data_IF_526129385875
#
_entry.id   IF_526129385875
#
_cell.length_a   1.000
_cell.length_b   1.000
_cell.length_c   1.000
_cell.angle_alpha   90.00
_cell.angle_beta   90.00
_cell.angle_gamma   90.00
#
_symmetry.space_group_name_H-M   'P 1'
#
loop_
_entity.id
_entity.type
_entity.pdbx_description
1 polymer ?
#
# COMPACT_ATOMS: atom_id res chain seq x y z
N UNK A 1 24.99 8.86 -30.31
CA UNK A 1 24.22 8.09 -29.96
C UNK A 1 25.16 7.69 -28.15
N UNK A 2 24.50 9.11 -27.30
CA UNK A 2 24.66 8.45 -25.82
C UNK A 2 23.50 7.69 -25.21
N UNK A 3 23.35 6.80 -24.95
CA UNK A 3 22.51 5.84 -24.38
C UNK A 3 22.08 7.10 -22.57
N UNK A 4 21.29 6.71 -22.06
CA UNK A 4 21.09 7.36 -20.98
C UNK A 4 20.70 6.25 -19.92
N UNK A 5 22.31 6.04 -19.01
CA UNK A 5 22.09 5.37 -18.08
C UNK A 5 21.57 5.77 -17.11
N UNK A 6 20.22 4.95 -16.64
CA UNK A 6 19.00 5.63 -15.47
C UNK A 6 19.34 4.96 -14.60
N UNK A 7 19.92 6.20 -13.19
CA UNK A 7 20.58 5.61 -12.54
C UNK A 7 19.15 5.57 -11.30
N UNK A 8 18.98 4.66 -11.44
CA UNK A 8 17.83 3.63 -10.16
C UNK A 8 17.73 2.51 -10.02
N UNK A 9 19.18 2.46 -9.14
CA UNK A 9 18.98 0.72 -8.15
C UNK A 9 19.82 1.16 -7.24
N UNK A 10 19.31 1.41 -6.18
CA UNK A 10 20.48 0.95 -5.17
C UNK A 10 18.94 1.03 -3.99
N UNK A 11 19.12 -0.35 -2.87
CA UNK A 11 18.38 -0.82 -1.72
C UNK A 11 18.16 -0.09 -0.79
N UNK A 12 18.82 1.01 -0.04
CA UNK A 12 18.16 1.76 1.22
C UNK A 12 16.91 2.75 0.43
N UNK A 13 16.61 3.25 -1.05
CA UNK A 13 15.33 3.93 -1.35
C UNK A 13 13.80 3.24 -1.18
N UNK A 14 13.99 2.27 -1.47
CA UNK A 14 12.48 1.26 -1.58
C UNK A 14 12.14 0.77 -0.25
N UNK A 15 12.93 1.06 1.19
CA UNK A 15 12.56 0.91 2.31
C UNK A 15 11.75 2.30 3.04
N UNK A 16 12.58 3.53 2.70
CA UNK A 16 12.04 4.53 3.21
C UNK A 16 10.85 4.92 2.45
N UNK A 17 10.60 4.45 0.97
CA UNK A 17 9.46 4.70 0.38
C UNK A 17 7.88 3.54 1.20
N UNK A 18 8.63 2.68 1.41
CA UNK A 18 7.09 1.70 2.41
C UNK A 18 7.04 1.99 3.60
N UNK A 19 7.53 2.55 4.38
CA UNK A 19 7.08 2.92 5.84
C UNK A 19 6.38 4.26 5.89
N UNK A 20 7.24 5.00 4.81
CA UNK A 20 6.73 6.29 4.73
C UNK A 20 4.85 6.29 3.82
N UNK A 21 4.79 5.11 3.41
CA UNK A 21 3.35 4.85 2.33
C UNK A 21 2.48 4.69 2.87
N UNK A 22 2.68 3.61 4.21
CA UNK A 22 1.65 3.68 5.18
C UNK A 22 1.51 4.76 6.08
N UNK A 23 1.81 6.34 6.04
CA UNK A 23 1.22 7.45 6.90
C UNK A 23 1.72 8.81 5.66
N UNK A 24 1.81 8.44 4.31
CA UNK A 24 1.70 9.62 3.30
C UNK A 24 0.93 9.24 2.23
N UNK A 25 0.22 7.53 2.13
CA UNK A 25 -1.18 7.58 1.50
C UNK A 25 -2.20 8.79 2.63
N UNK A 26 -2.03 9.49 3.50
CA UNK A 26 -2.83 10.80 3.95
C UNK A 26 -1.92 12.36 4.14
N UNK A 27 -0.78 12.54 3.12
CA UNK A 27 0.44 13.67 3.40
C UNK A 27 0.38 13.79 1.99
N UNK A 28 0.76 13.40 0.52
CA UNK A 28 1.15 13.78 -0.70
C UNK A 28 -0.22 13.99 -1.49
N UNK A 29 -1.06 15.08 -1.24
CA UNK A 29 -1.66 15.89 -2.62
C UNK A 29 -0.22 16.84 -2.65
N UNK A 30 0.10 16.93 -3.88
CA UNK A 30 1.01 17.99 -4.10
C UNK A 30 0.37 19.42 -4.39
N UNK A 31 0.11 20.55 -4.00
CA UNK A 31 -0.61 21.81 -4.59
C UNK A 31 -1.62 22.16 -4.30
N UNK A 32 -1.94 23.18 -3.42
CA UNK A 32 -2.81 24.30 -3.90
C UNK A 32 -3.21 24.36 -5.66
N UNK A 33 -3.91 23.41 -6.24
CA UNK A 33 -5.38 24.10 -6.89
C UNK A 33 -5.87 24.30 -6.24
N UNK A 34 -7.01 25.13 -6.71
CA UNK A 34 -8.69 24.85 -6.18
C UNK A 34 -9.10 23.50 -6.96
N UNK A 35 -9.19 22.65 -6.60
CA UNK A 35 -9.54 21.51 -6.90
C UNK A 35 -11.40 21.75 -7.52
N UNK A 36 -11.98 22.38 -7.94
CA UNK A 36 -12.98 22.12 -8.57
C UNK A 36 -13.66 20.58 -8.30
N UNK A 37 -14.39 20.25 -7.28
CA UNK A 37 -15.04 18.88 -6.96
C UNK A 37 -15.80 18.92 -8.09
N UNK A 38 -15.20 17.93 -9.11
CA UNK A 38 -16.33 17.79 -10.20
C UNK A 38 -17.52 17.57 -9.65
N UNK A 39 -18.89 17.43 -10.38
CA UNK A 39 -20.07 16.83 -10.34
C UNK A 39 -20.22 15.41 -11.19
N UNK A 40 -19.83 14.25 -10.21
CA UNK A 40 -19.90 12.94 -10.70
C UNK A 40 -21.40 12.73 -11.38
N UNK A 41 -21.40 12.14 -12.09
CA UNK A 41 -22.76 11.75 -13.02
C UNK A 41 -22.67 10.21 -12.77
N UNK A 42 -24.01 10.02 -12.04
CA UNK A 42 -23.57 8.18 -11.82
C UNK A 42 -24.31 7.78 -12.89
N UNK A 43 -24.83 8.26 -13.63
CA UNK A 43 -25.44 7.08 -14.88
C UNK A 43 -24.53 6.85 -15.77
N UNK A 44 -22.85 7.59 -15.66
CA UNK A 44 -22.29 7.08 -16.63
C UNK A 44 -21.50 5.52 -15.21
N UNK A 45 -21.48 5.24 -14.64
CA UNK A 45 -20.90 4.58 -14.13
C UNK A 45 -21.34 2.68 -14.62
N UNK A 46 -19.97 2.58 -14.89
CA UNK A 46 -20.24 1.44 -15.61
C UNK A 46 -20.38 -0.03 -14.38
N UNK A 47 -20.30 0.62 -13.41
CA UNK A 47 -20.97 -0.68 -12.17
C UNK A 47 -21.91 0.05 -11.26
N UNK A 48 -22.51 1.02 -11.75
CA UNK A 48 -23.65 2.02 -10.93
C UNK A 48 -24.62 1.27 -10.62
N UNK A 49 -25.06 0.47 -11.27
CA UNK A 49 -26.47 -0.01 -11.25
C UNK A 49 -26.41 -1.06 -9.75
N UNK A 50 -24.99 -1.34 -9.55
CA UNK A 50 -24.28 -2.48 -8.54
C UNK A 50 -24.66 -1.64 -7.34
N UNK A 51 -24.80 -0.34 -7.08
CA UNK A 51 -24.60 0.66 -5.85
C UNK A 51 -25.79 1.46 -5.80
N UNK A 52 -26.43 1.27 -4.71
CA UNK A 52 -26.98 2.98 -4.48
C UNK A 52 -26.52 3.97 -4.77
N UNK A 53 -27.00 5.06 -5.19
CA UNK A 53 -26.86 6.58 -5.47
C UNK A 53 -26.35 7.40 -4.13
N UNK A 54 -25.00 7.82 -4.14
CA UNK A 54 -25.00 8.72 -2.83
C UNK A 54 -25.22 10.17 -2.83
N UNK A 55 -25.96 10.32 -1.67
CA UNK A 55 -26.20 11.99 -1.41
C UNK A 55 -25.28 12.54 -2.21
N UNK A 56 -23.98 12.54 -1.55
CA UNK A 56 -22.98 13.67 -2.41
C UNK A 56 -22.73 13.12 -3.95
N UNK A 57 -22.80 14.14 -4.79
CA UNK A 57 -22.07 13.67 -6.03
C UNK A 57 -21.35 14.98 -6.54
N UNK A 58 -20.58 15.09 -5.19
CA UNK A 58 -19.35 16.18 -5.40
C UNK A 58 -17.68 14.93 -5.30
N UNK A 59 -17.01 14.98 -6.23
CA UNK A 59 -15.84 14.09 -6.01
C UNK A 59 -15.19 13.40 -7.16
N UNK A 60 -14.72 12.96 -6.81
CA UNK A 60 -12.80 12.55 -8.10
C UNK A 60 -13.40 10.83 -8.57
N UNK A 61 -13.98 10.91 -9.05
CA UNK A 61 -13.63 8.97 -10.53
C UNK A 61 -11.96 8.53 -10.45
N UNK A 62 -11.48 7.47 -9.81
CA UNK A 62 -10.62 7.19 -9.83
C UNK A 62 -10.24 6.03 -11.15
N UNK A 63 -11.45 4.95 -11.24
CA UNK A 63 -11.36 4.28 -12.03
C UNK A 63 -12.85 3.91 -12.00
N UNK A 64 -12.94 3.44 -13.42
CA UNK A 64 -14.52 3.24 -13.79
C UNK A 64 -14.66 2.43 -15.20
N UNK A 65 -14.11 1.19 -14.43
CA UNK A 65 -14.68 0.00 -15.59
C UNK A 65 -15.51 -0.86 -15.17
N UNK A 66 -15.81 -2.16 -16.18
CA UNK A 66 -16.46 -3.20 -15.37
C UNK A 66 -16.32 -4.12 -14.37
N UNK A 67 -14.80 -3.94 -13.90
CA UNK A 67 -13.97 -4.72 -13.42
C UNK A 67 -14.03 -3.95 -11.64
N UNK A 68 -13.81 -2.66 -12.15
CA UNK A 68 -13.30 -1.97 -10.63
C UNK A 68 -13.91 -0.63 -10.98
N UNK A 69 -14.14 -0.01 -9.45
CA UNK A 69 -14.95 1.25 -9.46
C UNK A 69 -14.34 1.67 -8.32
N UNK A 70 -13.83 2.77 -8.13
CA UNK A 70 -12.70 3.10 -7.34
C UNK A 70 -13.39 5.05 -7.29
N UNK A 71 -14.41 5.54 -6.44
CA UNK A 71 -14.72 7.04 -6.37
C UNK A 71 -14.23 7.32 -5.01
N UNK A 72 -13.79 8.59 -4.71
CA UNK A 72 -13.76 9.91 -3.75
C UNK A 72 -15.02 10.59 -3.47
N UNK A 73 -15.81 10.63 -2.65
CA UNK A 73 -16.74 12.08 -2.70
C UNK A 73 -16.44 12.38 -1.75
N UNK A 74 -16.46 13.91 -1.68
CA UNK A 74 -16.27 15.07 -0.74
C UNK A 74 -17.47 15.53 -0.18
N UNK A 75 -17.37 16.27 0.81
CA UNK A 75 -18.63 16.73 2.01
C UNK A 75 -19.84 15.43 2.11
N UNK A 76 -19.58 14.76 2.50
CA UNK A 76 -20.18 13.67 3.11
C UNK A 76 -20.18 13.77 4.77
N UNK A 77 -21.58 13.81 5.36
CA UNK A 77 -21.61 13.56 6.63
C UNK A 77 -21.55 12.61 7.38
N UNK A 78 -21.43 12.10 8.75
CA UNK A 78 -21.58 11.25 9.33
C UNK A 78 -22.35 10.08 8.97
N UNK A 79 -24.15 11.53 8.59
CA UNK A 79 -25.21 10.57 9.01
C UNK A 79 -25.29 10.11 7.21
N UNK A 80 -24.90 10.89 6.06
CA UNK A 80 -25.05 10.59 4.98
C UNK A 80 -23.85 9.18 4.88
N UNK A 81 -23.23 8.65 5.32
CA UNK A 81 -22.26 7.72 5.27
C UNK A 81 -22.92 6.56 5.64
N UNK A 82 -23.81 6.71 6.98
CA UNK A 82 -24.50 5.48 7.24
C UNK A 82 -25.70 5.29 6.76
N UNK A 83 -26.27 6.36 6.41
CA UNK A 83 -27.49 6.30 5.44
C UNK A 83 -27.39 5.18 4.12
N UNK A 84 -25.93 5.73 3.74
CA UNK A 84 -25.36 5.31 2.34
C UNK A 84 -25.23 3.73 2.61
N UNK A 85 -24.20 3.09 3.88
CA UNK A 85 -24.31 1.95 4.28
C UNK A 85 -25.68 1.00 4.25
N UNK A 86 -26.47 1.47 4.51
CA UNK A 86 -27.84 0.88 5.06
C UNK A 86 -28.26 0.63 3.76
N UNK A 87 -28.32 1.26 2.95
CA UNK A 87 -28.67 1.16 1.01
C UNK A 87 -27.91 0.47 1.00
N UNK A 88 -26.56 0.70 0.83
CA UNK A 88 -25.62 -0.59 0.36
C UNK A 88 -26.17 -2.20 1.53
N UNK A 89 -26.51 -1.99 2.19
CA UNK A 89 -27.13 -3.47 2.89
C UNK A 89 -27.90 -3.88 2.35
N UNK A 90 -29.16 -3.49 1.97
CA UNK A 90 -30.09 -3.32 1.30
C UNK A 90 -30.12 -3.76 -0.28
N UNK A 91 -29.26 -3.06 -0.62
CA UNK A 91 -29.00 -3.86 -2.16
C UNK A 91 -28.21 -5.05 -2.18
N UNK A 92 -28.22 -6.08 -1.32
CA UNK A 92 -27.67 -7.11 -0.70
C UNK A 92 -26.48 -7.14 -0.08
N UNK A 93 -25.03 -6.13 -0.03
CA UNK A 93 -24.19 -6.45 0.69
C UNK A 93 -24.09 -6.83 2.02
N UNK A 94 -24.19 -8.07 2.18
CA UNK A 94 -24.07 -8.51 3.23
C UNK A 94 -23.29 -10.08 4.16
N UNK A 95 -22.11 -10.60 2.95
CA UNK A 95 -22.25 -11.46 3.02
C UNK A 95 -20.76 -11.21 3.46
N UNK A 96 -20.22 -12.16 4.47
CA UNK A 96 -18.61 -11.20 5.18
C UNK A 96 -18.67 -10.21 5.35
N UNK A 97 -19.86 -9.43 6.18
CA UNK A 97 -19.29 -7.81 6.47
C UNK A 97 -19.05 -7.62 7.39
N UNK A 98 -17.91 -6.82 7.11
CA UNK A 98 -17.16 -5.85 8.41
C UNK A 98 -17.70 -4.49 8.39
N UNK A 99 -18.08 -3.88 9.23
CA UNK A 99 -18.79 -2.92 9.48
C UNK A 99 -17.72 -2.25 11.16
N UNK A 100 -17.45 -1.11 10.44
CA UNK A 100 -17.14 -0.14 11.88
C UNK A 100 -17.51 1.06 11.45
N UNK A 101 -17.07 2.24 12.86
CA UNK A 101 -17.58 3.91 12.85
C UNK A 101 -17.21 4.51 11.17
N UNK A 102 -16.34 3.87 10.20
CA UNK A 102 -15.42 4.72 9.79
C UNK A 102 -15.75 3.56 8.50
N UNK A 103 -15.61 2.61 8.32
CA UNK A 103 -15.49 1.31 7.38
C UNK A 103 -16.82 0.57 7.05
N UNK A 104 -16.89 -0.21 5.81
CA UNK A 104 -17.99 -0.89 5.51
C UNK A 104 -17.44 -2.26 4.11
N UNK A 105 -17.22 -3.21 4.66
CA UNK A 105 -16.55 -3.93 3.83
C UNK A 105 -17.37 -5.57 3.78
N UNK A 106 -18.09 -5.80 2.52
CA UNK A 106 -18.70 -6.73 2.48
C UNK A 106 -18.92 -7.00 0.96
N UNK A 107 -19.69 -8.37 0.73
CA UNK A 107 -19.99 -9.23 -0.77
C UNK A 107 -21.42 -9.38 -0.84
N UNK A 108 -21.77 -9.18 -2.17
CA UNK A 108 -23.40 -9.53 -2.25
C UNK A 108 -23.34 -11.02 -2.65
N UNK A 109 -24.45 -11.55 -3.35
CA UNK A 109 -24.91 -12.88 -3.18
C UNK A 109 -24.20 -13.15 -4.59
N UNK A 110 -23.96 -12.17 -5.47
CA UNK A 110 -23.31 -12.33 -6.89
C UNK A 110 -22.04 -12.32 -7.09
N UNK A 111 -21.10 -11.94 -5.75
CA UNK A 111 -19.66 -12.10 -5.63
C UNK A 111 -19.35 -10.26 -5.92
N UNK A 112 -19.64 -9.26 -5.93
CA UNK A 112 -19.11 -7.87 -5.52
C UNK A 112 -19.00 -7.88 -4.49
N UNK A 113 -17.38 -7.16 -4.49
CA UNK A 113 -17.43 -6.70 -3.26
C UNK A 113 -16.67 -5.43 -3.26
N UNK A 114 -17.44 -4.86 -2.22
CA UNK A 114 -17.68 -3.06 -1.84
C UNK A 114 -16.89 -3.18 -0.79
N UNK A 115 -16.21 -2.05 -0.55
CA UNK A 115 -15.37 -1.17 0.46
C UNK A 115 -15.89 0.17 0.09
N UNK A 116 -16.01 0.41 1.91
CA UNK A 116 -16.75 1.75 2.09
C UNK A 116 -15.51 2.43 2.65
N UNK A 117 -14.81 3.18 2.83
CA UNK A 117 -14.21 4.27 3.91
C UNK A 117 -14.40 5.42 3.90
N UNK A 118 -14.98 6.20 5.21
CA UNK A 118 -15.42 7.46 5.81
C UNK A 118 -14.45 8.15 6.72
N UNK A 119 -13.76 8.70 6.40
CA UNK A 119 -12.60 9.54 7.20
C UNK A 119 -12.99 11.49 7.39
N UNK A 120 -13.55 12.36 8.31
CA UNK A 120 -13.68 13.38 8.27
C UNK A 120 -15.00 13.72 6.92
N UNK A 121 -14.57 14.56 6.11
CA UNK A 121 -15.93 15.15 5.45
C UNK A 121 -16.05 14.03 3.86
N UNK A 122 -14.51 13.08 3.67
CA UNK A 122 -14.67 12.13 2.58
C UNK A 122 -15.07 11.20 2.66
N UNK A 123 -15.57 10.33 1.64
CA UNK A 123 -15.73 8.95 1.40
C UNK A 123 -15.79 8.12 0.15
N UNK A 124 -14.47 7.29 1.01
CA UNK A 124 -14.06 6.49 -0.40
C UNK A 124 -14.75 5.01 -0.55
N UNK A 125 -15.37 4.75 -2.09
CA UNK A 125 -15.87 3.65 -2.51
C UNK A 125 -15.46 2.93 -3.52
N UNK A 126 -14.89 1.54 -2.87
CA UNK A 126 -14.16 0.68 -4.14
C UNK A 126 -15.64 -0.46 -4.33
N UNK A 127 -15.33 -0.64 -5.33
CA UNK A 127 -16.37 -1.71 -5.79
C UNK A 127 -15.57 -2.71 -6.79
N UNK A 128 -15.20 -3.84 -6.77
CA UNK A 128 -14.51 -4.74 -7.27
C UNK A 128 -15.74 -5.64 -8.01
N UNK A 129 -16.09 -5.70 -9.42
CA UNK A 129 -16.69 -6.92 -10.09
C UNK A 129 -16.17 -8.50 -9.31
N UNK A 130 -17.31 -9.58 -9.85
CA UNK A 130 -16.92 -10.97 -8.60
C UNK A 130 -15.43 -11.57 -9.73
N UNK A 131 -14.66 -12.37 -9.10
CA UNK A 131 -13.89 -13.19 -9.94
C UNK A 131 -14.31 -14.11 -10.54
N UNK A 132 -13.88 -14.12 -11.83
CA UNK A 132 -14.41 -15.58 -12.60
C UNK A 132 -13.25 -16.72 -12.22
N UNK A 133 -14.08 -17.83 -11.64
CA UNK A 133 -13.23 -18.88 -11.41
C UNK A 133 -13.70 -19.52 -12.63
N UNK A 134 -12.54 -20.68 -12.98
CA UNK A 134 -13.00 -21.94 -13.82
C UNK A 134 -12.56 -23.14 -13.37
N UNK A 135 -12.59 -24.25 -14.11
CA UNK A 135 -12.12 -25.49 -13.72
C UNK A 135 -10.77 -25.49 -13.83
N UNK A 136 -9.82 -25.73 -12.95
CA UNK A 136 -8.04 -26.10 -12.86
C UNK A 136 -8.01 -27.20 -12.58
N UNK A 137 -6.43 -27.97 -13.15
CA UNK A 137 -5.61 -28.87 -12.77
C UNK A 137 -4.84 -28.07 -11.36
N UNK A 138 -4.59 -28.43 -10.89
CA UNK A 138 -3.49 -28.65 -9.88
C UNK A 138 -2.52 -28.49 -10.21
N UNK A 139 -0.75 -27.71 -10.43
CA UNK A 139 0.01 -27.97 -11.06
C UNK A 139 0.82 -29.33 -10.82
N UNK A 140 1.58 -29.22 -11.84
CA UNK A 140 2.43 -30.98 -11.65
C UNK A 140 3.94 -30.22 -11.40
N UNK A 141 4.12 -28.84 -11.13
CA UNK A 141 5.45 -28.27 -11.16
C UNK A 141 6.27 -28.13 -10.21
N UNK A 142 7.28 -27.81 -10.09
CA UNK A 142 7.94 -27.65 -8.90
C UNK A 142 8.00 -27.45 -8.16
N UNK A 143 6.89 -26.07 -7.88
CA UNK A 143 6.37 -25.48 -6.85
C UNK A 143 4.74 -26.45 -6.52
N UNK A 144 4.30 -26.57 -7.87
CA UNK A 144 2.92 -27.17 -7.04
C UNK A 144 3.08 -29.08 -6.57
N UNK A 145 4.22 -29.30 -6.91
CA UNK A 145 4.28 -30.85 -6.13
C UNK A 145 4.97 -30.61 -4.40
N UNK A 146 5.31 -29.16 -4.22
CA UNK A 146 5.70 -28.67 -2.77
C UNK A 146 4.62 -28.42 -2.03
N UNK A 147 3.04 -28.31 -2.57
CA UNK A 147 1.65 -28.19 -1.50
C UNK A 147 0.64 -29.29 -1.94
N UNK A 148 0.07 -29.52 -1.00
CA UNK A 148 -0.91 -30.28 -1.23
C UNK A 148 -2.55 -29.85 -1.79
N UNK A 149 -3.37 -30.37 -3.15
CA UNK A 149 -4.52 -29.93 -3.87
C UNK A 149 -5.27 -29.59 -3.03
N UNK A 150 -5.89 -28.45 -3.26
CA UNK A 150 -6.90 -27.52 -2.26
C UNK A 150 -8.06 -28.81 -2.82
N UNK A 151 -8.89 -29.00 -1.62
CA UNK A 151 -10.68 -29.83 -1.49
C UNK A 151 -11.08 -29.56 -3.02
N UNK A 152 -11.27 -28.05 -3.39
CA UNK A 152 -11.87 -26.99 -4.72
C UNK A 152 -10.87 -27.20 -5.64
N UNK A 153 -11.37 -27.34 -7.09
CA UNK A 153 -10.40 -27.05 -8.07
C UNK A 153 -11.21 -26.30 -9.15
N UNK A 154 -11.73 -25.09 -8.44
CA UNK A 154 -12.73 -23.90 -8.98
C UNK A 154 -11.84 -22.57 -8.56
N UNK A 155 -10.81 -22.87 -9.65
CA UNK A 155 -9.73 -21.65 -9.68
C UNK A 155 -9.53 -20.84 -10.69
N UNK A 156 -8.69 -19.42 -10.35
CA UNK A 156 -7.88 -18.93 -11.59
C UNK A 156 -6.63 -19.16 -11.12
N UNK A 157 -5.63 -18.99 -12.34
CA UNK A 157 -4.35 -18.77 -11.93
C UNK A 157 -4.07 -17.20 -12.13
N UNK A 158 -3.49 -16.31 -11.11
CA UNK A 158 -2.99 -15.05 -11.39
C UNK A 158 -1.45 -14.92 -11.91
N UNK A 159 -1.08 -16.15 -11.67
CA UNK A 159 0.40 -16.25 -12.67
C UNK A 159 0.29 -17.95 -12.10
N UNK A 160 1.74 -18.46 -13.08
CA UNK A 160 1.66 -19.81 -12.90
C UNK A 160 3.03 -20.17 -13.82
N UNK A 161 4.25 -20.57 -13.38
CA UNK A 161 5.65 -20.87 -13.31
C UNK A 161 6.48 -22.01 -12.93
N UNK A 162 7.41 -22.69 -13.22
CA UNK A 162 7.55 -23.51 -12.52
C UNK A 162 7.99 -24.03 -11.02
N UNK A 163 8.28 -22.70 -10.17
CA UNK A 163 8.92 -22.99 -9.13
C UNK A 163 8.26 -21.83 -8.29
N UNK A 164 7.37 -20.98 -8.84
CA UNK A 164 5.87 -19.77 -8.29
C UNK A 164 4.75 -20.12 -8.81
N UNK A 165 3.67 -19.94 -8.42
CA UNK A 165 2.32 -19.27 -8.83
C UNK A 165 1.51 -18.72 -7.67
N UNK A 166 0.63 -17.92 -8.44
CA UNK A 166 -0.47 -17.49 -7.13
C UNK A 166 -1.62 -17.97 -7.89
N UNK A 167 -2.48 -18.34 -6.99
CA UNK A 167 -4.18 -18.98 -7.44
C UNK A 167 -5.24 -18.39 -6.83
N UNK A 168 -6.29 -18.10 -7.09
CA UNK A 168 -7.31 -18.10 -6.26
C UNK A 168 -8.77 -19.01 -6.16
N UNK A 169 -8.72 -19.70 -5.23
CA UNK A 169 -9.56 -20.70 -4.94
C UNK A 169 -11.16 -20.69 -4.76
N UNK A 170 -11.80 -20.78 -5.22
CA UNK A 170 -13.44 -20.55 -4.84
C UNK A 170 -13.99 -21.90 -4.49
N UNK A 171 -15.32 -21.83 -3.95
CA UNK A 171 -15.63 -22.96 -2.93
C UNK A 171 -14.95 -23.05 -1.78
N UNK A 172 -14.46 -22.85 -0.97
CA UNK A 172 -13.37 -22.71 -0.15
C UNK A 172 -14.22 -22.00 0.77
N UNK A 173 -14.72 -23.16 2.01
CA UNK A 173 -15.53 -22.50 3.39
C UNK A 173 -14.27 -22.46 4.22
N UNK A 174 -14.25 -21.79 5.39
CA UNK A 174 -13.36 -21.60 6.26
C UNK A 174 -13.03 -22.19 6.83
N UNK A 175 -13.66 -23.82 6.68
CA UNK A 175 -13.26 -24.83 7.11
C UNK A 175 -12.60 -25.53 6.15
N UNK A 176 -12.48 -25.33 4.87
CA UNK A 176 -11.80 -25.92 4.27
C UNK A 176 -10.53 -25.51 4.60
N UNK A 177 -10.26 -23.89 4.52
CA UNK A 177 -9.24 -23.05 4.20
C UNK A 177 -8.21 -23.71 5.57
N UNK A 178 -9.22 -23.92 7.13
CA UNK A 178 -8.42 -23.75 7.70
C UNK A 178 -7.62 -25.50 7.75
N UNK A 179 -8.24 -26.51 7.25
CA UNK A 179 -8.06 -27.86 6.68
C UNK A 179 -7.06 -27.67 6.08
N UNK A 180 -7.00 -26.84 4.98
CA UNK A 180 -5.53 -27.04 3.90
C UNK A 180 -4.25 -26.27 4.67
N UNK A 181 -4.57 -25.17 5.00
CA UNK A 181 -3.57 -24.54 6.25
C UNK A 181 -2.92 -25.85 7.02
N UNK A 182 -3.32 -26.60 7.11
CA UNK A 182 -3.04 -27.86 8.03
C UNK A 182 -2.54 -28.42 7.40
N UNK A 183 -3.13 -28.70 6.13
CA UNK A 183 -2.46 -30.02 5.21
C UNK A 183 -0.60 -29.29 4.73
N UNK A 184 -1.00 -27.76 4.18
CA UNK A 184 0.37 -26.99 4.16
C UNK A 184 1.32 -27.13 5.30
N UNK A 185 0.98 -26.78 6.20
CA UNK A 185 1.90 -26.87 7.44
C UNK A 185 2.25 -28.61 7.33
N UNK A 186 1.52 -29.73 7.29
CA UNK A 186 2.03 -30.96 6.95
C UNK A 186 2.98 -31.40 5.96
N UNK A 187 3.31 -30.60 4.99
CA UNK A 187 3.86 -30.29 4.11
C UNK A 187 5.52 -29.84 3.98
N UNK A 188 5.68 -29.22 5.25
CA UNK A 188 6.60 -28.64 5.76
C UNK A 188 6.77 -27.46 5.71
N UNK A 189 5.62 -26.56 5.35
CA UNK A 189 6.09 -24.97 5.62
C UNK A 189 5.60 -24.75 6.73
N UNK A 190 6.35 -24.86 7.92
CA UNK A 190 6.19 -24.75 9.66
C UNK A 190 7.63 -23.56 9.97
N UNK A 191 8.40 -23.09 9.01
CA UNK A 191 9.80 -21.82 9.24
C UNK A 191 8.94 -20.50 9.25
N UNK A 192 9.92 -20.07 10.32
CA UNK A 192 9.08 -18.07 10.60
C UNK A 192 7.43 -18.17 9.94
N UNK A 193 7.02 -18.96 10.67
CA UNK A 193 5.41 -18.69 10.26
C UNK A 193 4.56 -17.76 10.70
N UNK A 194 3.80 -16.69 10.08
CA UNK A 194 2.88 -15.72 10.22
C UNK A 194 1.21 -16.55 10.37
N UNK A 195 0.57 -16.81 11.55
CA UNK A 195 -1.12 -16.97 11.86
C UNK A 195 -1.96 -16.52 12.25
N UNK A 196 -2.80 -16.10 11.24
CA UNK A 196 -4.09 -15.29 11.83
C UNK A 196 -5.40 -15.87 11.50
N UNK A 197 -6.50 -15.20 11.90
CA UNK A 197 -7.38 -15.88 11.76
C UNK A 197 -7.83 -16.32 9.89
N UNK A 198 -7.37 -15.43 8.84
CA UNK A 198 -7.75 -15.20 7.56
C UNK A 198 -6.67 -15.35 7.54
N UNK A 199 -5.47 -15.50 7.41
CA UNK A 199 -3.76 -15.85 6.77
C UNK A 199 -2.96 -16.67 7.56
N UNK A 200 -2.20 -17.08 6.53
CA UNK A 200 -0.94 -18.12 7.05
C UNK A 200 -0.11 -17.93 5.81
N UNK A 201 1.42 -17.33 6.28
CA UNK A 201 2.88 -17.70 5.59
C UNK A 201 3.56 -18.37 6.54
N UNK A 202 4.29 -19.09 5.79
CA UNK A 202 5.60 -19.82 6.42
C UNK A 202 6.60 -20.08 5.24
N UNK A 203 7.59 -20.81 5.32
CA UNK A 203 8.98 -20.98 4.76
C UNK A 203 9.09 -22.67 5.00
N UNK A 204 9.24 -23.45 4.11
CA UNK A 204 9.94 -24.43 4.26
C UNK A 204 11.44 -24.58 4.08
N UNK A 205 12.44 -25.92 4.87
CA UNK A 205 13.50 -26.04 4.67
C UNK A 205 14.37 -25.36 3.86
N UNK A 206 13.85 -26.04 2.49
CA UNK A 206 14.30 -25.58 1.27
C UNK A 206 14.26 -23.92 1.12
N UNK A 207 13.62 -23.12 1.80
CA UNK A 207 13.90 -21.13 1.24
C UNK A 207 12.56 -21.26 0.93
N UNK A 208 11.46 -21.99 0.07
CA UNK A 208 10.19 -21.69 -0.56
C UNK A 208 9.17 -20.93 0.85
N UNK A 209 8.59 -20.24 0.37
CA UNK A 209 7.76 -19.32 0.64
C UNK A 209 6.53 -19.37 0.48
N UNK A 210 5.60 -19.89 1.46
CA UNK A 210 4.07 -19.86 0.75
C UNK A 210 3.15 -18.98 1.98
N UNK A 211 2.51 -17.97 1.26
CA UNK A 211 1.13 -17.46 1.61
C UNK A 211 -0.20 -18.18 1.51
N UNK A 212 -0.96 -18.18 2.59
CA UNK A 212 -3.01 -18.82 2.09
C UNK A 212 -3.48 -17.42 2.87
N UNK A 213 -4.60 -17.15 2.03
CA UNK A 213 -4.81 -15.84 2.58
C UNK A 213 -6.32 -16.44 2.18
N UNK A 214 -7.44 -16.55 3.52
CA UNK A 214 -8.71 -16.46 2.85
C UNK A 214 -9.36 -15.01 2.76
N UNK A 215 -10.15 -14.74 1.36
CA UNK A 215 -10.47 -13.37 0.92
C UNK A 215 -12.07 -13.05 1.33
N UNK A 216 -12.66 -13.67 1.80
CA UNK A 216 -14.24 -14.07 1.94
C UNK A 216 -14.51 -14.30 0.58
N UNK A 217 -15.96 -14.17 0.59
CA UNK A 217 -17.08 -15.08 -0.58
C UNK A 217 -16.63 -16.20 -0.77
N UNK A 218 -16.25 -17.68 0.00
CA UNK A 218 -15.43 -19.32 -0.02
C UNK A 218 -14.53 -19.18 -0.75
N UNK A 219 -13.69 -18.07 -0.61
CA UNK A 219 -12.65 -17.66 -1.37
C UNK A 219 -10.95 -17.54 -0.96
N UNK A 220 -10.04 -18.46 -1.23
CA UNK A 220 -8.84 -18.54 -0.72
C UNK A 220 -7.68 -17.91 -1.88
N UNK A 221 -7.00 -17.14 -1.42
CA UNK A 221 -5.69 -17.13 -2.08
C UNK A 221 -4.56 -17.92 -1.96
N UNK A 222 -4.01 -19.11 -2.79
CA UNK A 222 -2.31 -19.46 -2.72
C UNK A 222 -1.38 -19.12 -3.56
N UNK A 223 -0.72 -18.48 -2.47
CA UNK A 223 0.80 -18.54 -3.63
C UNK A 223 2.01 -18.84 -3.03
N UNK A 224 2.60 -19.42 -3.78
CA UNK A 224 3.87 -19.94 -3.56
C UNK A 224 5.13 -19.47 -4.16
N UNK A 225 5.85 -19.07 -3.69
CA UNK A 225 7.29 -17.98 -4.47
C UNK A 225 8.79 -19.22 -4.27
N UNK A 226 9.41 -19.32 -5.19
CA UNK A 226 10.59 -19.86 -5.25
C UNK A 226 11.61 -19.03 -3.91
N UNK A 227 12.51 -19.78 -3.34
CA UNK A 227 13.50 -18.98 -2.71
C UNK A 227 14.21 -18.18 -3.97
N UNK A 228 14.13 -17.06 -2.92
CA UNK A 228 14.39 -15.18 -4.30
C UNK A 228 16.27 -16.25 -4.16
N UNK A 229 16.81 -16.37 -5.36
CA UNK A 229 18.11 -15.90 -5.52
C UNK A 229 18.53 -14.73 -5.50
N UNK A 230 18.58 -13.88 -4.46
CA UNK A 230 19.16 -12.96 -3.92
C UNK A 230 19.24 -12.17 -2.41
N UNK A 231 20.48 -12.06 -2.05
CA UNK A 231 21.53 -11.42 -2.98
C UNK A 231 21.02 -10.61 -4.41
N UNK A 232 20.13 -9.71 -4.52
CA UNK A 232 19.40 -9.32 -6.00
C UNK A 232 17.65 -9.61 -6.27
N UNK A 233 17.12 -9.07 -5.40
CA UNK A 233 15.70 -8.80 -5.77
C UNK A 233 15.47 -8.46 -6.89
N UNK A 234 15.32 -8.63 -8.30
CA UNK A 234 14.44 -7.84 -9.51
C UNK A 234 12.96 -8.74 -9.88
N UNK A 235 12.00 -8.04 -9.70
CA UNK A 235 11.37 -8.64 -10.34
C UNK A 235 10.86 -7.52 -11.72
N UNK A 236 11.25 -8.33 -13.28
CA UNK A 236 11.09 -7.66 -14.04
C UNK A 236 9.54 -8.69 -14.42
N UNK A 237 8.49 -7.42 -14.45
CA UNK A 237 7.81 -7.46 -15.70
C UNK A 237 7.96 -7.44 -16.67
N UNK A 238 7.92 -8.75 -17.65
CA UNK A 238 7.81 -7.91 -19.15
C UNK A 238 6.99 -7.09 -19.47
N UNK A 239 7.51 -5.90 -20.71
CA UNK A 239 6.74 -5.62 -21.16
C UNK A 239 7.56 -5.83 -22.77
N UNK A 240 6.71 -6.52 -23.73
CA UNK A 240 6.54 -6.61 -24.94
C UNK A 240 7.69 -6.03 -25.97
N UNK A 241 8.04 -6.38 -26.50
CA UNK A 241 9.47 -6.08 -27.35
C UNK A 241 8.58 -5.59 -28.70
N UNK A 242 8.84 -4.30 -29.46
CA UNK A 242 9.03 -4.60 -31.04
C UNK A 242 10.17 -3.91 -31.54
N UNK A 243 10.86 -4.22 -32.11
CA UNK A 243 12.58 -3.84 -32.91
C UNK A 243 12.73 -2.66 -33.26
N UNK A 244 13.81 -2.35 -33.41
CA UNK A 244 15.18 -2.07 -34.65
C UNK A 244 16.30 -1.89 -34.18
N UNK A 245 16.92 -1.46 -34.53
CA UNK A 245 18.85 -1.93 -35.05
C UNK A 245 18.83 -0.40 -35.03
N UNK A 246 20.43 -0.17 -34.17
CA UNK A 246 22.00 -0.04 -35.20
C UNK A 246 22.67 0.98 -34.26
N UNK A 247 23.97 0.03 -33.75
CA UNK A 247 25.54 0.75 -34.19
C UNK A 247 25.35 2.25 -33.90
N UNK A 248 26.30 2.28 -33.50
CA UNK A 248 28.06 1.81 -32.87
C UNK A 248 29.14 2.88 -32.29
N UNK A 249 29.78 2.80 -31.48
CA UNK A 249 30.97 2.95 -30.95
C UNK A 249 31.44 4.85 -30.67
N UNK A 250 32.24 4.50 -29.37
CA UNK A 250 33.16 5.12 -28.81
C UNK A 250 33.92 6.69 -29.12
N UNK A 251 33.83 6.64 -27.86
CA UNK A 251 35.13 7.43 -27.20
C UNK A 251 35.78 9.21 -27.32
N UNK A 252 36.83 9.54 -25.99
CA UNK A 252 37.15 10.34 -25.99
C UNK A 252 36.87 11.73 -26.12
N UNK A 253 37.39 13.05 -25.65
CA UNK A 253 38.49 13.37 -24.53
C UNK A 253 39.03 14.69 -24.45
N UNK A 254 38.91 15.39 -23.49
CA UNK A 254 39.68 16.60 -22.66
C UNK A 254 38.71 18.17 -23.87
N UNK A 255 39.49 19.54 -23.43
CA UNK A 255 39.77 19.95 -22.28
C UNK A 255 39.70 21.36 -22.91
N UNK A 256 38.89 22.79 -21.44
CA UNK A 256 39.31 23.37 -20.93
C UNK A 256 39.98 25.13 -22.85
N UNK A 257 39.16 25.80 -21.75
CA UNK A 257 38.66 27.52 -21.58
C UNK A 257 38.56 28.71 -22.42
N UNK A 258 37.55 29.46 -21.50
CA UNK A 258 37.02 30.84 -21.19
C UNK A 258 37.50 31.65 -22.70
N UNK A 259 36.56 33.16 -22.83
CA UNK A 259 36.23 33.41 -21.99
C UNK A 259 34.91 34.70 -22.25
N UNK A 260 34.14 34.91 -21.59
CA UNK A 260 33.74 36.08 -21.52
C UNK A 260 32.17 36.94 -22.17
N UNK A 261 30.97 37.10 -21.93
CA UNK A 261 30.26 38.26 -21.97
C UNK A 261 29.06 37.83 -22.43
N UNK A 262 27.42 38.18 -21.49
CA UNK A 262 26.84 39.08 -21.78
C UNK A 262 25.17 37.92 -22.36
N UNK A 263 24.27 38.22 -21.44
CA UNK A 263 22.56 37.89 -21.34
C UNK A 263 21.90 36.70 -21.49
N UNK A 264 20.95 36.37 -20.75
CA UNK A 264 19.73 35.66 -20.90
C UNK A 264 19.16 34.80 -20.21
N UNK A 265 18.64 34.77 -19.08
CA UNK A 265 17.58 34.60 -17.96
C UNK A 265 17.30 32.62 -18.24
N UNK A 266 17.40 32.16 -17.23
CA UNK A 266 17.37 30.98 -16.33
C UNK A 266 17.34 29.98 -15.65
N UNK A 267 16.92 30.58 -14.43
CA UNK A 267 17.58 30.01 -13.23
C UNK A 267 16.85 28.40 -13.13
N UNK A 268 17.86 27.12 -14.01
CA UNK A 268 17.95 25.75 -13.23
C UNK A 268 18.91 26.05 -12.13
N UNK A 269 17.85 25.53 -10.88
CA UNK A 269 18.34 24.92 -10.01
C UNK A 269 19.21 24.11 -9.89
N UNK A 270 20.49 23.58 -9.93
CA UNK A 270 21.52 22.05 -10.05
C UNK A 270 21.02 21.85 -8.08
N UNK A 271 21.14 21.08 -8.05
CA UNK A 271 21.31 19.78 -6.62
C UNK A 271 22.65 20.22 -6.60
N UNK A 272 23.15 20.79 -5.68
CA UNK A 272 24.72 20.69 -5.06
C UNK A 272 24.39 19.48 -3.89
N UNK A 273 25.22 18.63 -4.91
CA UNK A 273 25.82 16.79 -4.07
C UNK A 273 26.54 17.46 -3.07
N UNK A 274 26.14 18.16 -2.02
CA UNK A 274 27.03 18.11 -0.63
C UNK A 274 27.52 17.27 -0.12
N UNK A 275 28.98 16.73 0.47
CA UNK A 275 29.48 15.49 0.74
C UNK A 275 28.79 15.33 2.76
N UNK A 276 27.82 16.06 2.94
CA UNK A 276 27.54 16.09 4.33
C UNK A 276 26.07 15.71 5.04
N UNK A 277 25.72 15.41 5.96
CA UNK A 277 24.44 16.11 6.22
C UNK A 277 23.50 16.94 5.60
N UNK A 278 22.31 17.03 4.97
CA UNK A 278 22.26 18.44 4.58
C UNK A 278 21.17 19.08 5.47
N UNK A 279 21.21 19.85 5.56
CA UNK A 279 20.00 20.85 7.22
C UNK A 279 18.89 20.48 6.61
N UNK A 280 18.12 20.46 5.51
CA UNK A 280 16.34 20.71 5.07
C UNK A 280 16.52 18.63 5.58
N UNK A 281 17.41 17.60 4.61
CA UNK A 281 16.93 16.40 5.60
C UNK A 281 16.58 16.19 6.80
N UNK A 282 18.33 16.84 7.62
CA UNK A 282 18.22 16.85 8.71
C UNK A 282 16.91 17.50 9.44
N UNK A 283 16.71 18.53 9.38
CA UNK A 283 15.03 19.09 9.65
C UNK A 283 13.44 17.94 9.25
N UNK A 284 13.93 17.33 8.33
CA UNK A 284 12.72 16.69 7.72
C UNK A 284 12.85 15.25 9.18
N UNK A 285 14.17 14.77 8.61
CA UNK A 285 14.14 13.87 9.96
C UNK A 285 13.85 13.81 11.08
N UNK A 286 14.60 15.35 11.71
CA UNK A 286 14.10 15.42 12.95
C UNK A 286 12.62 15.60 13.38
N UNK A 287 12.04 16.31 12.40
CA UNK A 287 10.68 16.52 12.62
C UNK A 287 9.78 15.18 12.52
N UNK A 288 9.95 14.06 11.59
CA UNK A 288 9.73 12.93 11.73
C UNK A 288 9.60 12.18 12.80
N UNK A 289 10.67 12.20 13.54
CA UNK A 289 10.87 11.86 15.43
C UNK A 289 10.31 12.44 16.03
N UNK A 290 9.93 13.65 16.26
CA UNK A 290 9.05 14.89 16.80
C UNK A 290 7.51 14.47 16.83
N UNK A 291 7.29 14.25 15.60
CA UNK A 291 5.75 13.41 15.08
C UNK A 291 5.05 12.34 15.45
N UNK A 292 6.55 11.28 15.72
CA UNK A 292 6.42 9.92 15.91
C UNK A 292 6.16 10.11 17.81
N UNK A 293 7.01 10.97 18.32
CA UNK A 293 6.95 10.92 19.73
C UNK A 293 5.75 11.65 20.00
N UNK A 294 5.08 12.91 19.55
CA UNK A 294 3.62 12.75 19.92
C UNK A 294 2.69 11.75 19.68
N UNK A 295 2.91 11.16 18.69
CA UNK A 295 1.61 10.17 18.46
C UNK A 295 1.77 9.12 19.61
N UNK A 296 3.21 8.50 20.12
CA UNK A 296 3.20 7.86 21.19
C UNK A 296 2.82 8.13 22.45
N UNK A 297 3.18 10.01 22.66
CA UNK A 297 2.20 10.28 23.54
C UNK A 297 0.77 10.50 23.59
N UNK A 298 0.27 10.39 22.44
CA UNK A 298 -1.70 10.53 22.40
C UNK A 298 -1.81 8.72 22.10
N UNK A 299 -1.25 8.31 21.95
CA UNK A 299 -1.90 6.38 22.32
C UNK A 299 -1.74 6.07 23.66
N UNK A 300 -0.65 6.35 23.84
CA UNK A 300 -0.29 6.50 25.57
C UNK A 300 -1.24 6.64 26.46
N UNK A 301 -1.62 8.05 26.33
CA UNK A 301 -2.42 8.98 27.38
C UNK A 301 -3.73 8.96 26.57
N UNK A 302 -4.25 8.10 25.71
CA UNK A 302 -5.58 8.33 25.12
C UNK A 302 -6.36 7.37 26.30
N UNK A 303 -7.50 7.84 26.77
CA UNK A 303 -8.19 7.48 27.75
C UNK A 303 -10.10 7.83 26.83
N UNK A 304 -10.63 6.73 26.70
CA UNK A 304 -12.07 6.97 26.39
C UNK A 304 -12.96 7.61 27.63
N UNK A 305 -12.26 7.77 28.89
CA UNK A 305 -13.17 8.54 29.66
C UNK A 305 -12.77 10.13 29.79
N UNK A 306 -11.44 10.87 28.70
CA UNK A 306 -11.76 12.15 29.25
C UNK A 306 -12.09 12.70 28.35
N UNK A 307 -12.81 13.62 28.82
CA UNK A 307 -13.63 14.80 28.50
C UNK A 307 -12.89 15.46 27.11
N UNK A 308 -14.44 16.00 26.13
CA UNK A 308 -13.56 16.42 24.92
C UNK A 308 -13.19 17.67 24.64
N UNK A 309 -12.59 18.47 25.59
CA UNK A 309 -11.91 19.55 25.39
C UNK A 309 -10.32 19.53 25.90
N UNK A 310 -10.09 18.32 26.76
CA UNK A 310 -8.73 18.07 26.83
C UNK A 310 -7.87 17.11 25.66
N UNK A 311 -9.40 16.08 24.91
CA UNK A 311 -8.70 15.36 23.84
C UNK A 311 -9.02 16.41 22.49
N UNK A 312 -9.44 17.47 22.77
CA UNK A 312 -9.18 18.42 21.47
C UNK A 312 -7.96 19.02 21.77
N UNK A 313 -7.21 19.48 23.04
CA UNK A 313 -5.89 19.86 23.30
C UNK A 313 -5.11 18.82 22.48
N UNK A 314 -5.01 17.84 23.08
CA UNK A 314 -4.17 16.89 22.72
C UNK A 314 -4.05 16.44 21.14
N UNK A 315 -5.30 16.58 20.05
CA UNK A 315 -5.31 16.24 19.09
C UNK A 315 -4.88 17.74 18.19
N UNK A 316 -5.38 18.78 18.81
CA UNK A 316 -4.73 19.60 18.31
C UNK A 316 -3.13 19.93 17.94
N UNK A 317 -2.61 19.58 19.10
CA UNK A 317 -0.99 19.20 19.40
C UNK A 317 -0.44 18.54 18.31
N UNK A 318 -1.20 17.37 18.02
CA UNK A 318 -1.35 15.78 17.13
C UNK A 318 -0.95 16.53 15.88
N UNK A 319 -2.18 17.21 14.92
CA UNK A 319 -2.07 17.87 14.06
C UNK A 319 -1.13 19.11 13.49
N UNK A 320 -0.96 19.91 14.60
CA UNK A 320 0.27 20.78 14.58
C UNK A 320 1.61 20.12 14.41
N UNK A 321 2.06 19.13 14.91
CA UNK A 321 3.04 18.11 14.96
C UNK A 321 3.24 17.26 13.67
N UNK A 322 2.02 17.14 13.21
CA UNK A 322 1.88 16.44 12.01
C UNK A 322 1.93 17.36 10.69
N UNK A 323 1.74 18.80 10.60
CA UNK A 323 1.93 20.12 10.00
C UNK A 323 3.41 20.24 9.74
N UNK A 324 3.96 20.22 11.15
CA UNK A 324 5.31 20.67 11.22
C UNK A 324 6.12 19.19 10.02
N UNK A 325 5.63 18.26 10.57
CA UNK A 325 6.45 17.11 9.70
C UNK A 325 6.26 17.21 8.19
N UNK A 326 4.88 17.76 7.91
CA UNK A 326 4.59 18.02 6.54
C UNK A 326 5.84 18.77 6.02
N UNK A 327 5.46 19.77 6.57
CA UNK A 327 6.17 21.08 5.87
C UNK A 327 7.72 20.94 5.63
N UNK A 328 8.43 20.04 6.57
CA UNK A 328 9.67 20.09 6.67
C UNK A 328 10.26 18.99 5.03
N UNK A 329 9.47 18.33 5.28
CA UNK A 329 9.19 17.53 4.52
C UNK A 329 9.68 17.71 2.66
N UNK A 330 8.31 18.68 2.36
CA UNK A 330 8.11 19.59 1.57
C UNK A 330 9.24 20.79 1.11
N UNK A 331 9.74 20.92 2.34
CA UNK A 331 10.68 22.05 1.72
C UNK A 331 12.24 21.18 2.24
N UNK A 332 12.16 19.98 1.68
CA UNK A 332 13.23 18.73 1.87
C UNK A 332 13.33 18.56 0.34
N UNK A 333 13.83 19.30 -0.69
CA UNK A 333 13.93 19.32 -1.75
C UNK A 333 14.97 18.25 -2.33
N UNK A 334 15.37 17.65 -2.08
CA UNK A 334 16.57 16.45 -2.38
C UNK A 334 15.92 14.99 -2.62
N UNK A 335 15.67 14.69 -3.68
CA UNK A 335 15.03 13.37 -3.73
C UNK A 335 15.84 12.05 -3.78
N UNK A 336 17.17 12.25 -3.41
CA UNK A 336 18.40 11.44 -3.30
C UNK A 336 18.86 11.61 -1.83
N UNK A 337 19.12 10.40 -0.94
CA UNK A 337 19.69 10.23 0.02
C UNK A 337 21.46 10.21 -0.33
N UNK A 338 22.73 11.01 0.15
CA UNK A 338 23.60 10.50 0.51
C UNK A 338 24.27 10.14 1.50
N UNK A 339 25.68 8.81 1.65
CA UNK A 339 25.63 8.07 2.60
C UNK A 339 25.60 8.73 3.97
N UNK A 340 25.91 9.68 4.27
CA UNK A 340 26.01 10.23 5.70
C UNK A 340 23.79 10.62 6.14
N UNK A 341 23.67 10.93 5.22
CA UNK A 341 21.79 11.26 5.38
C UNK A 341 21.24 9.42 5.65
N UNK A 342 21.64 8.80 4.52
CA UNK A 342 21.32 7.52 4.82
C UNK A 342 21.45 6.96 6.18
N UNK A 343 22.70 6.76 7.02
CA UNK A 343 23.35 6.72 7.95
C UNK A 343 22.49 7.13 9.32
N UNK A 344 21.90 8.61 9.12
CA UNK A 344 21.42 9.39 9.96
C UNK A 344 20.06 9.03 9.90
N UNK A 345 19.63 8.64 8.84
CA UNK A 345 17.68 8.17 8.48
C UNK A 345 17.72 6.65 9.61
N UNK A 346 18.74 5.48 9.16
CA UNK A 346 18.76 4.12 9.85
C UNK A 346 18.79 4.43 11.51
N UNK A 347 19.23 5.72 12.22
CA UNK A 347 19.74 6.05 13.43
C UNK A 347 18.42 6.57 13.90
N UNK A 348 17.47 7.56 13.03
CA UNK A 348 16.16 7.93 13.35
C UNK A 348 15.19 6.93 13.37
N UNK A 349 15.04 6.20 12.64
CA UNK A 349 14.01 4.89 12.49
C UNK A 349 14.90 3.79 13.49
N UNK A 350 15.93 3.28 13.93
CA UNK A 350 16.10 2.69 15.45
C UNK A 350 15.89 3.16 16.49
N UNK A 351 15.50 4.80 16.86
CA UNK A 351 15.39 5.34 17.97
C UNK A 351 13.60 5.61 17.92
N UNK A 352 12.99 5.51 16.68
CA UNK A 352 11.60 5.33 16.56
C UNK A 352 10.55 4.02 16.79
N UNK A 353 11.51 2.98 16.43
CA UNK A 353 11.22 1.69 16.55
C UNK A 353 11.34 1.74 18.25
N UNK A 354 12.61 1.71 18.96
CA UNK A 354 12.98 1.67 20.15
C UNK A 354 11.93 2.26 21.24
N UNK A 355 11.22 3.93 20.70
CA UNK A 355 10.12 4.48 21.37
C UNK A 355 8.73 3.52 21.23
N UNK A 356 8.39 2.76 19.91
CA UNK A 356 7.15 2.20 19.92
C UNK A 356 7.10 0.70 20.41
N UNK A 357 8.41 0.41 20.56
CA UNK A 357 8.36 -1.07 21.49
C UNK A 357 8.27 -1.10 22.73
N UNK A 358 8.73 0.44 23.54
CA UNK A 358 8.73 0.52 24.89
C UNK A 358 7.74 0.88 24.98
N UNK A 359 6.93 1.99 24.27
CA UNK A 359 5.46 2.00 24.84
C UNK A 359 4.20 0.75 24.58
N UNK A 360 4.41 -0.08 23.84
CA UNK A 360 3.99 -1.21 23.70
C UNK A 360 3.58 -2.06 24.77
N UNK A 361 5.25 -2.39 25.26
CA UNK A 361 5.71 -2.93 26.43
C UNK A 361 4.97 -2.05 27.70
N UNK A 362 4.84 -1.05 27.74
CA UNK A 362 4.52 0.14 28.98
C UNK A 362 2.57 -0.31 28.81
N UNK A 363 2.03 -0.21 27.58
CA UNK A 363 0.36 -0.44 27.39
C UNK A 363 0.59 -1.98 28.16
N UNK A 364 1.19 -3.11 27.30
CA UNK A 364 0.27 -4.30 28.18
C UNK A 364 0.80 -4.37 29.73
N UNK A 365 1.29 -4.22 30.39
CA UNK A 365 1.53 -4.37 31.59
C UNK A 365 0.89 -3.53 32.24
N UNK A 366 -0.90 -2.36 31.99
CA UNK A 366 -1.37 -1.62 32.72
C UNK A 366 -2.49 -2.39 32.62
N UNK A 367 -2.73 -3.69 31.61
CA UNK A 367 -4.15 -4.04 31.61
C UNK A 367 -4.27 -5.64 32.86
#
# INVERSE_FOLDING_TARGET
>A
MKTKKTFYKKPPFIIIAAIIVIFLVVALLPGKDKETSEKIDWSKMELGSQLPEPSSSKGKIWTNTTENLNIDLNKVSDDEYSDYVTACEQKGYTIDSDKSDFSFDAYNKEGYQLSITHINDGMDIKLNSPIKLDSIQWPSSTAGSLLPAPKSLKGKFNYEHDSSFSVAIGETTPDDYTEYVQKVQDSGFKVDYDKRDNYYSAYNNDGYHVCVEYKGFNTMNIQIDSPSDSDDSTLDSEKSSDASASDSDSSTDATKSENDSASGNSKKNKSKKTKGLRSDFKKAMDSYEAFMDEYIKFMTNYDKSDTSAKMLKKYTNYLQKYSEFVDAFDKWESKDLNTAEAAYYAKVEARVTKKLTKAAIAQSGRR
#
